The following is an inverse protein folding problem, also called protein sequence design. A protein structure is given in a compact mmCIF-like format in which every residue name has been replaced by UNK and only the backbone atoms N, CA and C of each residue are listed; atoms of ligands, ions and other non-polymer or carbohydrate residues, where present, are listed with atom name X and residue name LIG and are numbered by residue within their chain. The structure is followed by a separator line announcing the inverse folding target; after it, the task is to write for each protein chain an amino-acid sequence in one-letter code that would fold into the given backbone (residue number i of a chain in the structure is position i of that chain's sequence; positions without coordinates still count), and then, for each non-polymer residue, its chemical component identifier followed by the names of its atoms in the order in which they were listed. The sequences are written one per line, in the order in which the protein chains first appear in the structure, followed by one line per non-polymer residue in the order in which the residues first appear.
data_IF_004248984922
#
_entry.id   IF_004248984922
#
_cell.length_a   1.000
_cell.length_b   1.000
_cell.length_c   1.000
_cell.angle_alpha   90.00
_cell.angle_beta   90.00
_cell.angle_gamma   90.00
#
_symmetry.space_group_name_H-M   'P 1'
#
loop_
_entity.id
_entity.type
_entity.pdbx_description
1 polymer ?
#
# COMPACT_ATOMS: atom_id res chain seq x y z
N UNK A 1 -5.89 1.64 2.59
CA UNK A 1 -6.98 1.06 3.46
C UNK A 1 -7.47 0.38 1.96
N UNK A 2 -7.46 -1.26 2.47
CA UNK A 2 -7.94 -2.19 1.84
C UNK A 2 -8.85 -2.95 2.19
N UNK A 3 -10.46 -3.05 1.94
CA UNK A 3 -11.30 -4.05 2.88
C UNK A 3 -10.99 -5.19 2.26
N UNK A 4 -11.72 -6.28 3.02
CA UNK A 4 -11.97 -7.63 2.79
C UNK A 4 -13.03 -7.76 1.90
N UNK A 5 -13.64 -6.93 1.66
CA UNK A 5 -14.61 -6.83 0.43
C UNK A 5 -13.95 -6.66 -1.26
N UNK A 6 -12.84 -6.17 -0.96
CA UNK A 6 -12.34 -5.95 -2.46
C UNK A 6 -11.54 -7.00 -2.97
N UNK A 7 -12.22 -8.57 -2.59
CA UNK A 7 -11.91 -9.46 -3.18
C UNK A 7 -10.46 -9.97 -3.12
N UNK A 8 -9.18 -9.45 -2.40
CA UNK A 8 -7.63 -10.02 -1.89
C UNK A 8 -8.21 -11.31 -1.11
N UNK A 9 -7.65 -12.11 -2.05
CA UNK A 9 -7.31 -13.68 -1.19
C UNK A 9 -6.44 -13.66 -0.13
N UNK A 10 -7.06 -14.61 0.80
CA UNK A 10 -6.03 -15.05 2.04
C UNK A 10 -4.96 -15.06 0.48
N UNK A 11 -3.60 -15.32 1.40
CA UNK A 11 -2.22 -15.68 1.25
C UNK A 11 -1.24 -14.71 2.24
N UNK A 12 0.32 -15.25 1.10
CA UNK A 12 1.09 -13.80 1.52
C UNK A 12 1.67 -13.26 0.55
N UNK A 13 1.34 -11.46 1.17
CA UNK A 13 1.57 -10.61 0.41
C UNK A 13 2.80 -10.08 0.20
N UNK A 14 4.02 -10.13 -1.10
CA UNK A 14 4.69 -10.34 -1.26
C UNK A 14 5.41 -8.83 -2.29
N UNK A 15 4.32 -8.14 -2.51
CA UNK A 15 4.59 -6.98 -3.17
C UNK A 15 3.54 -6.21 -3.30
N UNK A 16 3.68 -4.58 -3.34
CA UNK A 16 2.63 -3.88 -3.45
C UNK A 16 3.08 -2.94 -4.45
N UNK A 17 1.69 -2.36 -5.61
CA UNK A 17 2.61 -1.42 -6.59
C UNK A 17 1.71 -0.67 -6.79
N UNK A 18 1.86 0.29 -7.12
CA UNK A 18 0.93 1.71 -7.70
C UNK A 18 1.29 2.46 -8.99
N UNK A 19 0.19 2.70 -9.44
CA UNK A 19 0.04 3.28 -10.58
C UNK A 19 -0.10 4.73 -11.28
N UNK A 20 1.17 5.43 -11.20
CA UNK A 20 1.88 6.47 -11.00
C UNK A 20 0.75 7.61 -12.61
N UNK A 21 0.43 8.53 -12.39
CA UNK A 21 -0.06 9.68 -13.52
C UNK A 21 0.84 10.75 -13.73
N UNK A 22 1.56 11.37 -12.83
CA UNK A 22 2.45 12.36 -13.11
C UNK A 22 3.53 12.27 -11.99
N UNK A 23 5.05 12.30 -12.01
CA UNK A 23 5.67 12.05 -11.16
C UNK A 23 7.35 13.02 -11.61
N UNK A 24 7.64 13.46 -11.21
CA UNK A 24 8.73 13.61 -11.03
C UNK A 24 10.43 12.85 -9.99
N UNK A 25 11.11 12.31 -10.85
CA UNK A 25 12.23 11.40 -10.04
C UNK A 25 12.94 12.06 -8.25
N UNK A 26 12.91 11.48 -7.17
CA UNK A 26 13.10 11.83 -6.44
C UNK A 26 13.90 10.70 -5.08
N UNK A 27 14.36 10.60 -4.59
CA UNK A 27 15.17 9.92 -3.37
C UNK A 27 14.19 10.18 -1.92
N UNK A 28 14.07 9.37 -1.27
CA UNK A 28 13.02 9.07 -0.08
C UNK A 28 14.06 8.49 0.74
N UNK A 29 14.25 9.28 2.36
CA UNK A 29 15.10 8.81 3.36
C UNK A 29 14.05 8.09 4.31
N UNK A 30 14.93 7.35 4.27
CA UNK A 30 14.26 6.16 5.67
C UNK A 30 13.30 5.96 5.64
N UNK A 31 12.88 5.44 4.22
CA UNK A 31 11.44 4.86 3.41
C UNK A 31 11.15 3.42 4.30
N UNK A 32 10.12 3.54 4.28
CA UNK A 32 9.36 2.15 4.79
C UNK A 32 8.19 1.90 4.32
N UNK A 33 8.02 0.38 4.37
CA UNK A 33 6.61 -0.21 4.16
C UNK A 33 5.57 -0.66 5.54
N UNK A 34 4.74 -0.30 5.98
CA UNK A 34 4.02 -1.43 6.92
C UNK A 34 2.44 -2.02 6.38
N UNK A 35 2.33 -3.32 6.98
CA UNK A 35 1.20 -3.99 6.44
C UNK A 35 0.81 -4.24 8.27
N UNK A 36 -0.74 -4.01 8.44
CA UNK A 36 -1.62 -4.17 9.53
C UNK A 36 -2.88 -4.71 9.13
N UNK A 37 -3.24 -5.78 9.87
CA UNK A 37 -4.77 -5.84 9.91
C UNK A 37 -5.21 -4.70 10.79
N UNK A 38 -6.39 -4.71 10.44
CA UNK A 38 -7.38 -3.97 11.19
C UNK A 38 -9.58 -4.23 10.64
N UNK A 39 -9.92 -3.75 11.87
CA UNK A 39 -11.19 -4.33 11.46
C UNK A 39 -12.01 -2.82 11.00
N UNK A 40 -11.63 -1.80 10.91
CA UNK A 40 -11.61 -0.22 10.68
C UNK A 40 -12.60 -0.42 9.39
N UNK A 41 -13.39 0.21 8.80
CA UNK A 41 -13.76 0.54 7.44
C UNK A 41 -13.80 1.74 6.65
N UNK A 42 -13.13 2.55 7.70
CA UNK A 42 -13.11 3.98 7.19
C UNK A 42 -11.33 4.01 8.03
N UNK A 43 -10.88 5.28 7.38
CA UNK A 43 -9.45 5.68 8.27
C UNK A 43 -10.08 6.62 9.10
N UNK A 44 -9.23 7.35 9.92
CA UNK A 44 -9.14 8.86 10.48
C UNK A 44 -7.51 9.43 10.28
N UNK A 45 -8.11 10.59 11.38
CA UNK A 45 -7.02 11.52 10.87
C UNK A 45 -5.38 10.97 11.89
N UNK A 46 -6.23 9.90 12.64
CA UNK A 46 -5.16 9.73 13.88
C UNK A 46 -4.20 8.12 13.29
N UNK A 47 -3.20 8.04 12.70
CA UNK A 47 -2.65 7.13 12.42
C UNK A 47 -2.32 5.77 13.34
N UNK A 48 -2.22 5.95 14.77
CA UNK A 48 -2.00 4.85 15.62
C UNK A 48 -3.09 4.31 15.82
N UNK A 49 -4.35 4.84 15.72
CA UNK A 49 -5.22 4.48 15.98
C UNK A 49 -6.48 3.79 14.59
N UNK A 50 -5.97 3.88 13.77
CA UNK A 50 -5.96 2.97 12.65
C UNK A 50 -5.53 1.85 12.59
N UNK A 51 -4.80 0.93 13.45
CA UNK A 51 -4.31 0.11 13.31
C UNK A 51 -5.14 -0.50 14.28
N UNK A 52 -6.04 0.17 15.38
CA UNK A 52 -7.47 -0.81 15.91
C UNK A 52 -6.62 -1.37 17.23
N UNK A 53 -5.16 -1.45 17.44
CA UNK A 53 -4.87 -2.14 18.52
C UNK A 53 -3.73 -2.94 17.90
N UNK A 54 -3.56 -3.28 16.70
CA UNK A 54 -2.64 -4.07 15.94
C UNK A 54 -1.44 -3.24 15.57
N UNK A 55 -0.56 -4.03 15.94
CA UNK A 55 1.13 -4.09 15.59
C UNK A 55 1.21 -3.56 14.15
N UNK A 56 1.64 -2.78 13.73
CA UNK A 56 1.98 -2.86 11.80
C UNK A 56 3.45 -3.42 11.72
N UNK A 57 3.37 -4.58 10.84
CA UNK A 57 4.39 -5.43 10.60
C UNK A 57 5.51 -4.49 9.98
N UNK A 58 7.13 -4.40 9.59
CA UNK A 58 7.38 -3.40 9.24
C UNK A 58 7.86 -4.46 8.09
N UNK A 59 7.33 -4.64 6.55
CA UNK A 59 7.56 -5.19 5.27
C UNK A 59 8.39 -5.18 4.28
N UNK A 60 9.32 -3.36 4.32
CA UNK A 60 9.81 -3.36 3.28
C UNK A 60 10.45 -1.76 4.26
N UNK A 61 12.31 -1.93 4.05
CA UNK A 61 12.98 -0.62 4.40
C UNK A 61 14.25 -0.49 3.43
N UNK A 62 14.69 0.71 3.22
CA UNK A 62 15.46 1.61 3.60
C UNK A 62 15.88 2.26 3.55
N UNK A 63 17.07 2.98 3.74
CA UNK A 63 17.85 3.94 4.03
C UNK A 63 17.36 5.19 3.69
N UNK A 64 17.79 4.82 2.01
CA UNK A 64 17.05 6.15 1.01
C UNK A 64 16.30 5.05 -0.57
N UNK A 65 15.68 5.59 -0.80
CA UNK A 65 14.83 5.07 -1.92
C UNK A 65 14.46 5.90 -3.12
N UNK A 66 15.52 5.49 -4.01
CA UNK A 66 14.64 6.69 -5.06
C UNK A 66 13.62 5.89 -5.94
N UNK A 67 12.57 6.50 -6.39
CA UNK A 67 11.85 6.79 -7.04
C UNK A 67 11.79 7.74 -8.43
N UNK A 68 11.90 6.84 -9.83
CA UNK A 68 11.88 7.61 -11.29
C UNK A 68 10.84 8.48 -11.16
N UNK A 69 9.30 8.58 -10.79
CA UNK A 69 8.46 9.12 -11.17
C UNK A 69 7.94 9.30 -12.34
N UNK A 70 8.06 8.01 -12.91
CA UNK A 70 7.74 7.86 -14.43
C UNK A 70 6.55 7.53 -14.48
N UNK A 71 6.07 8.62 -15.45
CA UNK A 71 4.47 8.90 -15.47
C UNK A 71 3.85 7.96 -16.06
N UNK A 72 2.38 7.20 -16.17
CA UNK A 72 1.85 5.97 -16.55
C UNK A 72 2.27 4.98 -16.63
N UNK A 73 2.97 4.53 -15.66
CA UNK A 73 3.83 3.79 -15.48
C UNK A 73 3.43 2.95 -13.90
N UNK A 74 3.56 1.33 -13.86
CA UNK A 74 3.40 0.94 -12.40
C UNK A 74 4.50 0.88 -11.83
N UNK A 75 4.82 1.63 -10.78
CA UNK A 75 5.89 1.34 -9.81
C UNK A 75 5.80 0.62 -8.17
N UNK A 76 6.76 0.43 -7.39
CA UNK A 76 6.30 -0.37 -6.57
C UNK A 76 7.41 -1.52 -6.06
N UNK A 77 7.29 -2.24 -4.77
CA UNK A 77 8.20 -2.48 -4.26
C UNK A 77 7.66 -4.55 -3.57
N UNK A 78 8.68 -4.77 -4.00
CA UNK A 78 9.02 -6.39 -3.55
C UNK A 78 9.06 -6.36 -1.83
N UNK A 79 8.26 -7.17 -1.09
CA UNK A 79 8.68 -7.13 -0.03
C UNK A 79 9.54 -7.52 0.46
N UNK A 80 10.41 -7.21 1.61
CA UNK A 80 11.76 -8.23 2.31
C UNK A 80 11.29 -9.19 3.18
N UNK A 81 10.29 -8.92 3.62
CA UNK A 81 9.50 -9.43 4.87
C UNK A 81 7.88 -9.80 4.22
N UNK A 82 7.64 -10.76 3.36
CA UNK A 82 6.66 -11.28 2.92
C UNK A 82 5.19 -10.92 4.47
N UNK A 83 3.89 -10.19 3.83
CA UNK A 83 2.82 -10.29 5.13
C UNK A 83 1.65 -11.57 4.54
N UNK A 84 1.63 -12.10 5.93
CA UNK A 84 0.17 -13.38 5.52
C UNK A 84 -0.98 -12.25 5.90
N UNK A 85 -2.19 -12.28 5.17
CA UNK A 85 -3.37 -11.63 4.89
C UNK A 85 -4.21 -12.73 5.27
N UNK A 86 -5.03 -13.09 6.01
CA UNK A 86 -6.23 -13.54 6.34
C UNK A 86 -7.32 -13.71 5.42
N UNK A 87 -7.44 -12.46 4.48
CA UNK A 87 -8.73 -11.73 3.93
C UNK A 87 -10.47 -12.00 4.66
N UNK A 88 -10.02 -11.87 6.28
CA UNK A 88 -11.23 -11.79 7.29
C UNK A 88 -11.36 -10.29 7.65
N UNK A 89 -9.76 -9.95 7.57
CA UNK A 89 -9.81 -8.45 8.52
C UNK A 89 -9.50 -7.42 7.07
N UNK A 90 -9.64 -6.04 7.39
CA UNK A 90 -9.06 -5.17 6.51
C UNK A 90 -7.89 -4.74 6.41
N UNK A 91 -6.99 -4.58 5.19
CA UNK A 91 -5.69 -4.44 5.28
C UNK A 91 -5.01 -2.65 5.32
N UNK A 92 -4.61 -2.62 6.19
CA UNK A 92 -4.10 -1.09 5.85
C UNK A 92 -2.46 -1.65 5.50
N UNK A 93 -2.28 -0.32 4.69
CA UNK A 93 -0.85 -0.30 3.88
C UNK A 93 -0.02 0.88 4.25
N UNK A 94 0.41 1.20 4.57
CA UNK A 94 1.45 2.47 5.29
C UNK A 94 2.67 2.58 4.55
N UNK A 95 2.71 4.20 3.88
CA UNK A 95 4.20 4.31 3.38
C UNK A 95 4.72 5.43 4.45
N UNK A 96 5.55 5.43 4.69
CA UNK A 96 6.17 6.38 5.80
C UNK A 96 7.90 6.67 5.37
N UNK A 97 8.59 7.97 5.26
CA UNK A 97 9.64 8.35 5.08
C UNK A 97 9.75 9.56 5.71
N UNK A 98 10.73 10.18 5.80
CA UNK A 98 11.51 11.00 6.55
C UNK A 98 11.94 12.70 6.16
N UNK A 99 12.27 12.31 5.07
CA UNK A 99 12.80 13.30 4.02
C UNK A 99 12.82 12.92 2.58
N UNK A 100 13.16 13.94 1.80
CA UNK A 100 12.86 13.64 0.53
C UNK A 100 14.18 14.79 -0.56
N UNK A 101 14.20 14.40 -1.56
CA UNK A 101 14.96 15.43 -2.63
C UNK A 101 14.17 16.62 -3.53
N UNK A 102 12.69 16.56 -3.10
CA UNK A 102 11.71 17.58 -3.74
C UNK A 102 11.48 16.50 -5.16
N UNK A 103 11.43 15.56 -5.26
CA UNK A 103 10.83 14.15 -5.81
C UNK A 103 9.51 14.05 -5.57
N UNK A 104 8.69 13.70 -6.56
CA UNK A 104 6.93 13.66 -5.86
C UNK A 104 6.10 12.72 -7.07
N UNK A 105 5.22 11.63 -7.04
CA UNK A 105 4.46 10.86 -7.71
C UNK A 105 2.99 11.03 -6.94
N UNK A 106 2.44 11.20 -8.01
CA UNK A 106 0.71 11.40 -8.35
C UNK A 106 0.49 10.20 -8.70
N UNK A 107 -0.27 9.03 -8.18
CA UNK A 107 -1.18 8.19 -9.12
C UNK A 107 -1.93 8.44 -8.70
N UNK A 108 -2.82 7.88 -9.94
CA UNK A 108 -4.35 7.62 -10.09
C UNK A 108 -5.11 7.01 -9.35
N UNK A 109 -6.50 7.46 -9.20
CA UNK A 109 -6.96 7.06 -7.77
C UNK A 109 -8.24 7.00 -8.10
N UNK A 110 -9.44 6.45 -7.76
CA UNK A 110 -10.70 6.26 -7.36
C UNK A 110 -11.49 6.86 -6.45
N UNK A 111 -12.36 7.69 -6.45
CA UNK A 111 -13.50 7.68 -5.59
C UNK A 111 -14.21 7.30 -4.15
N UNK A 112 -13.57 7.17 -3.17
CA UNK A 112 -13.65 5.95 -2.45
C UNK A 112 -13.98 6.47 -1.34
N UNK A 113 -14.84 6.33 -0.16
CA UNK A 113 -15.27 7.55 1.15
C UNK A 113 -13.84 6.93 2.20
N UNK A 114 -12.98 7.96 2.27
CA UNK A 114 -12.31 7.61 3.98
C UNK A 114 -11.12 6.25 4.02
N UNK A 115 -10.59 6.02 2.58
CA UNK A 115 -9.90 4.82 1.98
C UNK A 115 -8.14 5.47 2.44
N UNK A 116 -7.92 6.65 2.11
CA UNK A 116 -6.84 7.31 2.14
C UNK A 116 -6.62 8.28 3.35
N UNK A 117 -5.23 7.97 4.21
CA UNK A 117 -4.93 9.27 5.06
C UNK A 117 -3.68 9.76 4.68
N UNK A 118 -3.09 11.18 4.75
CA UNK A 118 -2.14 11.74 4.49
C UNK A 118 -1.39 12.87 5.39
N UNK A 119 0.27 13.00 5.66
CA UNK A 119 0.56 13.89 6.47
C UNK A 119 1.88 14.24 5.14
N UNK A 120 2.14 15.30 5.30
CA UNK A 120 3.50 15.83 4.27
C UNK A 120 4.01 17.45 5.40
N UNK A 121 5.36 16.60 5.87
CA UNK A 121 5.87 18.01 6.53
C UNK A 121 5.05 18.09 7.69
N UNK A 122 4.52 19.91 8.02
CA UNK A 122 4.03 20.54 8.90
C UNK A 122 2.16 20.14 8.63
N UNK A 123 1.90 19.94 7.38
CA UNK A 123 0.42 19.65 6.74
C UNK A 123 -0.11 18.58 7.50
N UNK A 124 -1.29 18.30 7.42
CA UNK A 124 -2.50 17.28 7.63
C UNK A 124 -2.20 16.98 9.32
N UNK A 125 -2.82 15.53 9.57
CA UNK A 125 -3.11 14.50 8.77
C UNK A 125 -4.87 14.92 7.78
N UNK A 126 -4.81 14.31 7.22
CA UNK A 126 -5.92 14.45 6.25
C UNK A 126 -6.57 13.42 5.88
N UNK A 127 -7.80 12.98 6.23
CA UNK A 127 -8.33 11.62 5.29
C UNK A 127 -8.93 11.97 3.96
N UNK A 128 -8.84 11.50 2.81
CA UNK A 128 -9.34 11.64 1.45
C UNK A 128 -10.08 10.37 0.94
N UNK A 129 -11.10 11.15 0.56
CA UNK A 129 -12.14 10.57 -0.33
C UNK A 129 -11.97 9.59 -1.57
N UNK A 130 -10.63 9.02 -1.81
CA UNK A 130 -9.93 8.08 -3.08
C UNK A 130 -9.06 7.19 -2.26
N UNK A 131 -8.84 6.03 -3.32
CA UNK A 131 -8.08 5.24 -3.58
C UNK A 131 -7.36 5.10 -4.14
N UNK A 132 -5.93 5.19 -4.13
CA UNK A 132 -4.54 5.12 -5.30
C UNK A 132 -5.42 3.57 -6.15
N UNK A 133 -4.86 3.60 -7.58
CA UNK A 133 -4.36 2.55 -7.98
C UNK A 133 -3.37 1.72 -7.45
N UNK A 134 -3.80 0.58 -6.91
CA UNK A 134 -2.88 -0.39 -6.51
C UNK A 134 -2.76 -1.40 -7.22
N UNK A 135 -1.75 -1.80 -7.06
CA UNK A 135 -1.82 -4.00 -7.19
C UNK A 135 -1.08 -4.69 -6.55
N UNK A 136 -1.59 -5.74 -5.80
CA UNK A 136 -1.37 -6.53 -5.01
C UNK A 136 -0.71 -7.54 -5.22
N UNK A 137 0.26 -8.23 -5.11
CA UNK A 137 0.45 -9.11 -5.18
C UNK A 137 0.52 -10.66 -4.18
N UNK A 138 -0.36 -11.29 -4.18
CA UNK A 138 -0.68 -12.50 -2.95
C UNK A 138 -0.24 -13.89 -3.54
N UNK A 139 0.85 -14.76 -2.72
CA UNK A 139 0.79 -16.18 -3.35
C UNK A 139 0.08 -16.51 -2.27
N UNK A 140 -1.00 -17.50 -2.82
CA UNK A 140 -1.99 -18.25 -1.92
C UNK A 140 -1.21 -19.29 -0.62
N UNK A 141 -1.92 -19.52 0.23
CA UNK A 141 -1.43 -19.78 1.86
C UNK A 141 -2.17 -21.25 1.40
N UNK A 142 -1.28 -22.18 1.08
CA UNK A 142 -1.76 -23.92 0.89
C UNK A 142 -1.19 -24.63 0.00
N UNK A 143 -0.35 -26.05 0.83
CA UNK A 143 -0.63 -26.86 -0.32
C UNK A 143 0.54 -26.54 -1.20
N UNK A 144 2.05 -27.16 -1.13
CA UNK A 144 2.60 -28.08 -2.42
C UNK A 144 2.16 -27.71 -3.70
N UNK A 145 1.69 -26.86 -4.37
CA UNK A 145 1.83 -26.92 -5.44
C UNK A 145 2.74 -26.03 -6.20
N UNK A 146 3.54 -26.73 -7.12
CA UNK A 146 4.58 -26.06 -8.27
C UNK A 146 3.62 -24.42 -8.97
N UNK A 147 4.35 -23.36 -9.27
CA UNK A 147 4.19 -22.13 -9.38
C UNK A 147 3.69 -22.35 -10.95
N UNK A 148 2.12 -22.66 -11.22
CA UNK A 148 1.41 -22.59 -12.32
C UNK A 148 1.17 -20.71 -12.37
N UNK A 149 1.91 -20.04 -13.22
CA UNK A 149 0.84 -19.06 -13.48
C UNK A 149 0.06 -17.91 -13.30
N UNK A 150 0.74 -17.17 -12.24
CA UNK A 150 -0.08 -15.67 -11.26
C UNK A 150 -1.25 -15.42 -12.04
N UNK A 151 -1.82 -15.52 -10.70
CA UNK A 151 -3.63 -14.72 -10.46
C UNK A 151 -3.25 -13.84 -10.42
N UNK A 152 -3.57 -12.76 -11.82
CA UNK A 152 -3.30 -11.66 -11.69
C UNK A 152 -4.87 -10.94 -10.80
N UNK A 153 -4.87 -10.72 -9.66
CA UNK A 153 -5.68 -10.07 -9.08
C UNK A 153 -6.30 -8.32 -10.18
N UNK A 154 -6.71 -8.14 -11.04
CA UNK A 154 -7.15 -7.14 -11.89
C UNK A 154 -8.39 -6.48 -10.50
N UNK A 155 -7.84 -5.43 -10.11
CA UNK A 155 -9.25 -4.80 -9.95
C UNK A 155 -10.25 -4.49 -10.83
N UNK A 156 -11.39 -4.96 -11.24
CA UNK A 156 -11.90 -4.64 -12.26
C UNK A 156 -12.79 -3.52 -11.74
N UNK A 157 -12.53 -2.46 -12.22
CA UNK A 157 -13.56 -1.52 -12.26
C UNK A 157 -14.23 -1.28 -13.43
N UNK A 158 -15.70 -1.53 -13.21
CA UNK A 158 -16.40 -0.91 -14.12
C UNK A 158 -17.10 0.31 -14.08
#
# INVERSE_FOLDING_TARGET
LVLSSDAVPPGTISKWEWYTYIGSAGTFYSFKLRCCHTNLTALTTNFTANYGGNTPALVYSRSSQYIAGTPNAWFGFAFDTPFAYDAKHNLIMEVDWVGDTGGYTYCRASSVAARFVYSYNSYGPYVQNYLHYQRITVEPSGVGVRPTSLGRVKALYN
#
